data_IF_841568947791
#
_entry.id   IF_841568947791
#
_cell.length_a   1.000
_cell.length_b   1.000
_cell.length_c   1.000
_cell.angle_alpha   90.00
_cell.angle_beta   90.00
_cell.angle_gamma   90.00
#
_symmetry.space_group_name_H-M   'P 1'
#
loop_
_entity.id
_entity.type
_entity.pdbx_description
1 polymer ?
#
# COMPACT_ATOMS: atom_id res chain seq x y z
N UNK A 1 -35.55 -3.05 -33.59
CA UNK A 1 -34.34 -1.70 -32.93
C UNK A 1 -33.71 -2.51 -32.08
N UNK A 2 -32.17 -3.10 -32.04
CA UNK A 2 -31.07 -4.16 -32.00
C UNK A 2 -30.77 -3.84 -30.66
N UNK A 3 -31.40 -4.58 -29.58
CA UNK A 3 -30.49 -4.24 -27.95
C UNK A 3 -29.12 -5.03 -28.43
N UNK A 4 -28.65 -4.43 -28.28
CA UNK A 4 -26.65 -4.53 -28.00
C UNK A 4 -26.76 -5.62 -26.49
N UNK A 5 -27.46 -6.65 -26.31
CA UNK A 5 -26.92 -7.59 -24.85
C UNK A 5 -25.40 -7.53 -25.16
N UNK A 6 -24.90 -6.35 -24.72
CA UNK A 6 -23.54 -6.45 -24.09
C UNK A 6 -22.94 -7.61 -23.08
N UNK A 7 -22.41 -8.14 -22.80
CA UNK A 7 -22.09 -9.44 -22.16
C UNK A 7 -21.08 -8.84 -20.97
N UNK A 8 -21.31 -8.49 -19.64
CA UNK A 8 -20.48 -7.25 -19.02
C UNK A 8 -20.09 -8.18 -18.09
N UNK A 9 -18.34 -8.52 -17.94
CA UNK A 9 -17.93 -9.15 -16.28
C UNK A 9 -17.43 -8.53 -15.36
N UNK A 10 -17.13 -8.81 -14.31
CA UNK A 10 -16.35 -8.80 -12.93
C UNK A 10 -15.51 -8.06 -13.60
N UNK A 11 -15.16 -6.47 -12.70
CA UNK A 11 -14.33 -5.54 -12.98
C UNK A 11 -14.47 -5.20 -14.35
N UNK A 12 -15.69 -4.75 -15.01
CA UNK A 12 -15.94 -4.05 -15.78
C UNK A 12 -16.45 -2.74 -15.34
N UNK A 13 -16.00 -1.59 -15.94
CA UNK A 13 -16.94 -0.28 -14.97
C UNK A 13 -17.61 0.47 -15.96
N UNK A 14 -18.75 0.57 -15.48
CA UNK A 14 -20.14 0.48 -16.21
C UNK A 14 -20.88 2.32 -15.41
N UNK A 15 -21.49 2.94 -16.01
CA UNK A 15 -22.33 3.94 -15.75
C UNK A 15 -23.91 3.68 -16.28
N UNK A 16 -24.24 3.53 -15.34
CA UNK A 16 -26.24 3.71 -15.43
C UNK A 16 -26.57 5.21 -16.21
N UNK A 17 -27.49 5.06 -17.10
CA UNK A 17 -27.48 6.23 -18.13
C UNK A 17 -28.43 6.96 -17.79
N UNK A 18 -29.45 6.28 -16.89
CA UNK A 18 -30.78 6.93 -16.60
C UNK A 18 -30.88 7.43 -15.16
N UNK A 19 -29.30 7.27 -14.58
CA UNK A 19 -29.19 7.68 -13.09
C UNK A 19 -27.58 8.34 -13.23
N UNK A 20 -27.09 8.71 -14.01
CA UNK A 20 -25.73 9.22 -14.11
C UNK A 20 -25.41 9.76 -12.72
N UNK A 21 -26.01 9.94 -11.42
CA UNK A 21 -25.86 10.46 -10.15
C UNK A 21 -25.18 9.63 -9.32
N UNK A 22 -25.26 7.97 -9.75
CA UNK A 22 -24.86 7.68 -9.13
C UNK A 22 -22.72 7.02 -9.23
N UNK A 23 -22.42 7.84 -10.48
CA UNK A 23 -21.63 7.84 -10.93
C UNK A 23 -20.93 6.34 -11.85
N UNK A 24 -19.58 6.44 -11.40
CA UNK A 24 -19.03 5.09 -12.30
C UNK A 24 -19.25 4.11 -11.27
N UNK A 25 -19.53 3.06 -11.72
CA UNK A 25 -20.00 1.37 -10.78
C UNK A 25 -18.42 0.61 -11.65
N UNK A 26 -18.37 -0.60 -10.27
CA UNK A 26 -17.57 -1.50 -10.40
C UNK A 26 -18.11 -2.46 -10.88
N UNK A 27 -18.44 -3.04 -11.86
CA UNK A 27 -19.35 -4.65 -11.78
C UNK A 27 -18.37 -5.58 -10.88
N UNK A 28 -19.31 -6.21 -9.76
CA UNK A 28 -18.46 -6.97 -8.58
C UNK A 28 -19.15 -8.66 -8.74
N UNK A 29 -20.56 -9.00 -9.49
CA UNK A 29 -20.77 -10.12 -9.60
C UNK A 29 -22.02 -10.18 -10.83
N UNK A 30 -21.67 -10.92 -12.54
CA UNK A 30 -22.16 -10.92 -13.10
C UNK A 30 -22.88 -12.41 -13.11
N UNK A 31 -24.75 -12.62 -13.64
CA UNK A 31 -25.31 -13.26 -13.37
C UNK A 31 -25.80 -13.47 -14.74
N UNK A 32 -25.53 -14.49 -15.52
CA UNK A 32 -26.33 -14.91 -16.81
C UNK A 32 -27.79 -15.18 -16.59
N UNK A 33 -28.53 -14.50 -17.05
CA UNK A 33 -29.99 -14.95 -17.13
C UNK A 33 -31.16 -15.08 -18.22
N UNK A 34 -31.39 -16.24 -18.41
CA UNK A 34 -31.90 -15.89 -20.37
C UNK A 34 -33.69 -15.49 -19.55
N UNK A 35 -34.51 -14.57 -19.59
CA UNK A 35 -35.75 -14.00 -19.47
C UNK A 35 -36.61 -13.98 -20.68
N UNK A 36 -37.49 -14.56 -20.90
CA UNK A 36 -38.22 -14.44 -22.03
C UNK A 36 -37.99 -14.27 -23.41
N UNK A 37 -36.99 -15.73 -23.48
CA UNK A 37 -36.14 -15.60 -24.51
C UNK A 37 -34.78 -14.87 -25.07
N UNK A 38 -34.67 -14.14 -24.35
CA UNK A 38 -33.78 -12.51 -24.57
C UNK A 38 -32.88 -13.08 -23.32
N UNK A 39 -31.53 -12.93 -24.17
CA UNK A 39 -30.10 -12.88 -22.97
C UNK A 39 -30.04 -11.38 -22.22
N UNK A 40 -30.10 -11.67 -20.35
CA UNK A 40 -30.16 -10.77 -19.84
C UNK A 40 -29.00 -11.37 -18.96
N UNK A 41 -28.55 -9.99 -18.16
CA UNK A 41 -27.98 -10.56 -17.22
C UNK A 41 -28.31 -9.75 -15.44
N UNK A 42 -27.94 -10.20 -14.40
CA UNK A 42 -28.09 -9.81 -13.29
C UNK A 42 -26.80 -9.30 -12.45
N UNK A 43 -26.41 -7.97 -12.23
CA UNK A 43 -25.11 -7.43 -11.95
C UNK A 43 -25.33 -6.96 -10.49
N UNK A 44 -24.07 -7.37 -9.92
CA UNK A 44 -23.97 -6.04 -8.27
C UNK A 44 -22.81 -5.49 -9.29
N UNK A 45 -22.78 -3.88 -8.93
CA UNK A 45 -22.18 -2.80 -9.20
C UNK A 45 -22.37 -2.34 -7.91
N UNK A 46 -20.85 -2.21 -7.66
CA UNK A 46 -20.25 -1.29 -6.72
C UNK A 46 -20.66 0.85 -7.31
N UNK A 47 -21.52 1.52 -7.25
CA UNK A 47 -21.18 2.65 -7.68
C UNK A 47 -20.33 3.47 -6.43
N UNK A 48 -19.68 4.36 -6.66
CA UNK A 48 -18.98 4.97 -6.11
C UNK A 48 -19.44 5.88 -5.57
N UNK A 49 -20.43 6.94 -5.72
CA UNK A 49 -21.60 7.62 -4.34
C UNK A 49 -22.62 6.84 -4.15
N UNK A 50 -23.23 5.62 -4.23
CA UNK A 50 -24.24 4.94 -3.53
C UNK A 50 -24.05 3.56 -3.17
N UNK A 51 -23.09 2.85 -3.63
CA UNK A 51 -22.59 1.83 -2.94
C UNK A 51 -22.81 0.68 -3.99
N UNK A 52 -23.10 -0.41 -3.14
CA UNK A 52 -23.86 -1.60 -4.15
C UNK A 52 -25.13 -1.44 -4.51
N UNK A 53 -25.34 -1.53 -5.67
CA UNK A 53 -26.34 -1.93 -6.61
C UNK A 53 -26.56 -3.21 -7.05
N UNK A 54 -27.48 -4.10 -7.09
CA UNK A 54 -27.65 -5.04 -8.07
C UNK A 54 -28.72 -4.45 -9.09
N UNK A 55 -28.26 -4.71 -10.20
CA UNK A 55 -29.44 -4.23 -11.42
C UNK A 55 -29.40 -5.13 -12.76
N UNK A 56 -30.38 -5.39 -12.77
CA UNK A 56 -30.80 -6.37 -14.52
C UNK A 56 -30.56 -5.78 -15.76
N UNK A 57 -29.85 -6.24 -16.47
CA UNK A 57 -29.69 -5.63 -17.91
C UNK A 57 -30.78 -5.75 -18.90
N UNK A 58 -32.01 -6.14 -18.26
CA UNK A 58 -33.29 -6.21 -19.18
C UNK A 58 -33.98 -5.13 -19.33
N UNK A 59 -33.83 -4.43 -18.09
CA UNK A 59 -34.19 -3.10 -17.42
C UNK A 59 -33.25 -1.96 -17.27
N UNK A 60 -32.02 -2.08 -17.83
CA UNK A 60 -30.84 -1.14 -17.02
C UNK A 60 -30.20 -0.58 -18.46
N UNK A 61 -30.15 0.65 -19.00
CA UNK A 61 -29.25 0.95 -19.83
C UNK A 61 -27.90 1.10 -19.07
N UNK A 62 -27.12 0.72 -19.38
CA UNK A 62 -25.74 0.39 -18.77
C UNK A 62 -25.13 0.89 -20.07
N UNK A 63 -23.63 1.59 -20.07
CA UNK A 63 -23.01 2.57 -21.14
C UNK A 63 -21.62 1.95 -20.34
N UNK A 64 -20.45 1.69 -21.16
CA UNK A 64 -19.80 0.89 -20.51
C UNK A 64 -18.51 2.51 -20.79
N UNK A 65 -17.66 2.82 -19.90
CA UNK A 65 -17.30 3.69 -19.29
C UNK A 65 -15.92 4.22 -20.02
N UNK A 66 -15.38 3.93 -21.52
CA UNK A 66 -14.63 3.52 -22.48
C UNK A 66 -15.17 4.10 -23.57
N UNK A 67 -16.29 4.44 -23.95
CA UNK A 67 -16.72 5.22 -25.50
C UNK A 67 -17.50 6.37 -24.95
N UNK A 68 -16.52 7.50 -24.62
CA UNK A 68 -16.69 8.37 -25.25
C UNK A 68 -16.02 8.92 -26.37
N UNK A 69 -16.60 9.05 -26.98
CA UNK A 69 -16.31 9.85 -28.92
C UNK A 69 -15.15 10.17 -28.94
N UNK A 70 -13.96 9.52 -29.94
CA UNK A 70 -13.71 10.03 -31.69
C UNK A 70 -12.98 8.96 -31.59
N UNK A 71 -13.27 8.73 -33.26
CA UNK A 71 -12.91 8.13 -33.86
C UNK A 71 -12.05 8.63 -34.80
N UNK A 72 -10.41 9.05 -34.84
CA UNK A 72 -9.46 8.54 -36.00
C UNK A 72 -8.48 7.52 -36.37
N UNK A 73 -8.57 8.01 -37.16
CA UNK A 73 -7.66 6.13 -38.03
C UNK A 73 -5.91 6.27 -38.27
N UNK A 74 -5.54 5.35 -38.27
CA UNK A 74 -4.43 4.87 -38.76
C UNK A 74 -3.18 5.87 -38.84
N UNK A 75 -2.25 5.21 -38.09
CA UNK A 75 -0.24 5.31 -38.48
C UNK A 75 0.52 4.58 -37.66
N UNK A 76 0.32 3.35 -37.40
CA UNK A 76 2.16 2.91 -37.74
C UNK A 76 3.27 3.35 -37.25
N UNK A 77 3.80 3.03 -36.01
CA UNK A 77 4.95 2.22 -35.94
C UNK A 77 6.05 3.66 -35.16
N UNK A 78 5.90 2.79 -34.01
CA UNK A 78 7.40 3.69 -33.33
C UNK A 78 7.12 4.67 -31.90
N UNK A 79 7.46 3.82 -30.43
CA UNK A 79 7.50 4.21 -29.24
C UNK A 79 7.15 5.68 -28.97
N UNK A 80 6.29 5.76 -27.90
CA UNK A 80 6.25 6.41 -26.79
C UNK A 80 5.70 5.84 -25.41
N UNK A 81 6.78 5.65 -24.80
CA UNK A 81 7.07 5.90 -23.17
C UNK A 81 6.27 6.98 -22.65
N UNK A 82 5.15 6.85 -22.28
CA UNK A 82 4.47 8.08 -21.86
C UNK A 82 3.91 7.94 -20.40
N UNK A 83 4.84 7.86 -19.05
CA UNK A 83 4.14 8.01 -17.46
C UNK A 83 2.42 7.86 -17.37
N UNK A 84 2.12 6.33 -17.51
CA UNK A 84 1.22 6.55 -16.14
C UNK A 84 2.05 6.14 -14.69
N UNK A 85 2.84 6.99 -14.17
CA UNK A 85 4.05 6.03 -13.73
C UNK A 85 3.49 7.11 -12.07
N UNK A 86 2.90 8.01 -11.93
CA UNK A 86 2.32 8.72 -10.58
C UNK A 86 0.84 8.28 -10.29
N UNK A 87 -0.12 7.90 -10.84
CA UNK A 87 -1.21 6.91 -10.11
C UNK A 87 -1.05 5.86 -9.63
N UNK A 88 -0.14 4.54 -10.15
CA UNK A 88 0.84 3.54 -9.81
C UNK A 88 0.94 3.82 -7.81
N UNK A 89 1.84 4.70 -7.80
CA UNK A 89 2.76 4.83 -6.84
C UNK A 89 1.86 5.65 -5.71
N UNK A 90 1.21 6.02 -5.71
CA UNK A 90 0.73 6.77 -4.54
C UNK A 90 -1.19 6.01 -3.94
N UNK A 91 -1.17 4.74 -5.00
CA UNK A 91 -2.46 3.89 -4.56
C UNK A 91 -2.10 2.91 -4.13
N UNK A 92 -0.33 2.49 -4.10
CA UNK A 92 0.01 1.32 -3.34
C UNK A 92 0.53 0.98 -1.68
N UNK A 93 0.54 2.96 -1.45
CA UNK A 93 0.76 2.57 0.07
C UNK A 93 -0.10 2.55 1.05
N UNK A 94 -1.59 3.04 0.51
CA UNK A 94 -3.01 2.06 0.98
C UNK A 94 -3.07 0.59 0.51
N UNK A 95 -2.64 0.32 -0.16
CA UNK A 95 -2.68 -1.46 -0.34
C UNK A 95 -2.12 -2.70 0.69
N UNK A 96 -2.90 -2.51 2.25
CA UNK A 96 -2.56 -3.41 2.98
C UNK A 96 -1.58 -3.46 3.60
N UNK A 97 -1.04 -2.95 4.29
CA UNK A 97 0.20 -3.32 5.56
C UNK A 97 -0.29 -4.53 5.17
N UNK A 98 0.92 -5.02 4.38
CA UNK A 98 1.47 -6.95 4.96
C UNK A 98 2.35 -7.59 5.72
N UNK A 99 2.70 -8.11 6.10
CA UNK A 99 3.72 -8.67 6.74
C UNK A 99 5.52 -8.17 6.70
N UNK A 100 5.27 -8.20 5.15
CA UNK A 100 6.35 -7.07 4.72
C UNK A 100 6.87 -6.11 5.01
N UNK A 101 5.35 -4.98 5.15
CA UNK A 101 5.35 -4.05 5.39
C UNK A 101 6.14 -3.55 6.80
N UNK A 102 5.22 -4.63 7.74
CA UNK A 102 5.84 -4.32 9.25
C UNK A 102 7.63 -4.83 9.57
N UNK A 103 8.17 -5.80 8.39
CA UNK A 103 9.33 -5.92 8.60
C UNK A 103 10.38 -4.87 7.79
N UNK A 104 9.64 -4.13 6.70
CA UNK A 104 10.64 -3.15 6.36
C UNK A 104 11.10 -2.09 7.07
N UNK A 105 12.67 -1.60 6.85
CA UNK A 105 12.93 -0.46 7.72
C UNK A 105 12.43 0.43 7.10
N UNK A 106 12.10 1.77 7.82
CA UNK A 106 11.30 3.00 7.18
C UNK A 106 12.93 3.63 6.58
N UNK A 107 11.58 4.22 5.24
CA UNK A 107 12.97 5.27 4.42
C UNK A 107 13.47 6.22 4.68
N UNK A 108 13.67 6.68 5.90
CA UNK A 108 14.81 7.60 6.38
C UNK A 108 16.01 7.27 6.89
N UNK A 109 16.08 5.43 7.21
CA UNK A 109 16.74 4.88 7.86
C UNK A 109 17.23 4.15 6.34
N UNK A 110 17.04 3.98 5.45
CA UNK A 110 17.28 3.10 4.14
C UNK A 110 17.78 4.22 2.96
N UNK A 111 17.38 5.28 2.85
CA UNK A 111 17.40 6.52 1.75
C UNK A 111 18.95 6.19 1.27
N UNK A 112 19.78 5.55 0.28
CA UNK A 112 21.01 6.20 0.14
C UNK A 112 21.01 7.58 -0.62
N UNK A 113 20.41 8.38 -0.53
CA UNK A 113 21.18 10.19 -0.69
C UNK A 113 20.86 11.20 0.85
N UNK A 114 20.44 9.93 1.81
CA UNK A 114 20.91 10.55 2.95
C UNK A 114 22.09 10.58 3.39
N UNK A 115 22.35 11.19 4.22
CA UNK A 115 23.81 11.05 5.09
C UNK A 115 23.95 10.05 6.14
N UNK A 116 25.16 9.51 5.78
CA UNK A 116 25.42 7.84 6.58
C UNK A 116 25.24 8.34 7.99
N UNK A 117 25.59 9.67 8.90
CA UNK A 117 24.80 10.05 9.83
C UNK A 117 23.21 10.50 10.27
N UNK A 118 23.02 10.86 9.06
CA UNK A 118 21.02 11.07 8.82
C UNK A 118 20.64 9.38 9.18
N UNK A 119 21.07 8.63 8.53
CA UNK A 119 20.53 7.33 8.17
C UNK A 119 21.11 6.85 10.22
N UNK A 120 22.02 7.04 10.24
CA UNK A 120 22.57 6.39 11.69
C UNK A 120 21.61 7.03 12.96
N UNK A 121 21.13 8.01 12.99
CA UNK A 121 20.45 9.21 13.69
C UNK A 121 18.85 8.25 13.52
N UNK A 122 18.36 8.43 12.53
CA UNK A 122 17.28 8.31 11.92
C UNK A 122 16.96 6.44 12.49
N UNK A 123 18.03 5.14 12.00
CA UNK A 123 17.60 3.72 13.19
C UNK A 123 17.99 4.40 14.07
N UNK A 124 18.35 4.63 14.88
CA UNK A 124 18.80 4.83 16.26
C UNK A 124 17.70 5.35 17.20
N UNK A 125 16.59 6.17 16.70
CA UNK A 125 15.64 6.42 17.01
C UNK A 125 14.55 5.49 16.64
N UNK A 126 14.70 4.77 16.04
CA UNK A 126 13.95 3.48 16.36
C UNK A 126 13.70 2.33 17.48
N UNK A 127 14.91 2.56 17.68
CA UNK A 127 15.28 1.66 19.30
C UNK A 127 14.08 2.72 20.80
N UNK A 128 13.21 3.60 20.24
CA UNK A 128 11.86 3.75 21.21
C UNK A 128 11.57 3.33 21.33
N UNK A 129 10.48 2.36 20.86
CA UNK A 129 9.53 1.46 20.51
C UNK A 129 10.46 0.26 21.42
N UNK A 130 9.45 -0.14 22.33
CA UNK A 130 9.12 -1.57 23.23
C UNK A 130 8.22 -2.43 22.72
N UNK A 131 8.68 -4.18 22.62
CA UNK A 131 7.09 -4.87 22.82
C UNK A 131 6.54 -5.05 23.54
N UNK A 132 5.83 -4.00 24.43
CA UNK A 132 5.24 -3.75 25.52
C UNK A 132 4.05 -2.80 24.69
N UNK A 133 2.71 -3.57 25.02
CA UNK A 133 1.38 -2.28 25.09
C UNK A 133 1.16 -1.37 24.20
N UNK A 134 1.20 0.04 24.68
CA UNK A 134 1.16 1.15 24.38
C UNK A 134 2.30 1.42 22.85
N UNK A 135 3.53 0.58 23.08
CA UNK A 135 4.76 1.22 22.03
C UNK A 135 4.96 0.20 21.14
N UNK A 136 4.29 -1.08 20.98
CA UNK A 136 4.07 -1.68 20.04
C UNK A 136 3.11 -1.11 19.19
N UNK A 137 1.83 -0.80 19.60
CA UNK A 137 0.84 -0.25 19.25
C UNK A 137 1.25 1.15 18.37
N UNK A 138 1.49 1.90 18.99
CA UNK A 138 2.47 2.82 17.92
C UNK A 138 3.38 3.02 17.00
N UNK A 139 4.39 1.59 17.32
CA UNK A 139 5.06 1.16 16.42
C UNK A 139 4.53 0.77 15.00
N UNK A 140 3.57 -0.34 15.17
CA UNK A 140 2.58 -0.86 14.34
C UNK A 140 1.24 0.08 13.42
N UNK A 141 1.38 1.05 14.40
CA UNK A 141 0.57 2.25 13.25
C UNK A 141 1.28 3.34 12.94
N UNK A 142 2.90 3.62 13.00
CA UNK A 142 3.92 4.16 12.18
C UNK A 142 4.04 3.54 11.39
N UNK A 143 4.52 1.89 11.93
CA UNK A 143 4.85 1.12 10.61
C UNK A 143 4.00 1.20 9.35
N UNK A 144 2.31 0.67 9.20
CA UNK A 144 1.32 0.62 8.64
C UNK A 144 0.32 1.40 8.22
N UNK A 145 0.68 2.95 9.10
CA UNK A 145 -0.35 4.10 8.31
C UNK A 145 -1.79 3.55 9.14
N UNK A 146 -2.16 2.36 9.65
CA UNK A 146 -3.28 1.70 10.24
C UNK A 146 -3.38 2.67 11.36
N UNK A 147 -5.22 3.24 11.51
CA UNK A 147 -5.76 3.84 12.57
C UNK A 147 -5.45 2.92 14.08
N UNK A 148 -6.14 1.60 14.06
CA UNK A 148 -6.10 0.46 14.47
C UNK A 148 -5.70 -0.91 13.91
N UNK A 149 -4.54 -1.31 14.08
CA UNK A 149 -3.82 -2.66 13.85
C UNK A 149 -4.32 -3.81 14.77
N UNK A 150 -5.47 -4.04 15.54
CA UNK A 150 -5.69 -4.62 16.22
C UNK A 150 -6.99 -5.51 15.62
N UNK A 151 -7.44 -4.36 15.10
CA UNK A 151 -8.56 -5.25 13.71
C UNK A 151 -7.92 -5.90 12.60
N UNK A 152 -6.72 -6.06 12.39
CA UNK A 152 -6.22 -7.14 11.05
C UNK A 152 -5.43 -8.04 11.79
N UNK A 153 -4.72 -7.46 12.80
CA UNK A 153 -3.35 -8.22 13.79
C UNK A 153 -3.63 -8.78 15.34
N UNK A 154 -3.37 -9.97 15.74
CA UNK A 154 -3.16 -10.19 16.98
C UNK A 154 -2.20 -9.48 17.67
N UNK A 155 -1.89 -9.66 19.12
CA UNK A 155 -1.09 -8.69 19.97
C UNK A 155 0.14 -9.92 19.57
N UNK A 156 -0.24 -10.92 19.62
CA UNK A 156 1.41 -12.00 19.83
C UNK A 156 1.73 -11.73 18.26
N UNK A 157 0.91 -11.44 17.16
CA UNK A 157 1.73 -11.62 16.12
C UNK A 157 1.98 -10.31 15.93
N UNK A 158 1.73 -9.23 16.53
CA UNK A 158 2.68 -8.19 16.34
C UNK A 158 3.75 -7.98 17.19
N UNK A 159 3.36 -8.77 18.21
CA UNK A 159 4.82 -9.16 19.06
C UNK A 159 6.23 -9.79 18.06
N UNK A 160 5.53 -10.83 17.48
CA UNK A 160 6.64 -11.81 16.37
C UNK A 160 7.24 -11.00 15.33
N UNK A 161 6.04 -10.23 14.62
CA UNK A 161 6.68 -9.33 13.76
C UNK A 161 7.61 -7.97 14.19
N UNK A 162 7.39 -7.61 15.43
CA UNK A 162 8.35 -6.49 15.80
C UNK A 162 9.75 -7.04 16.36
N UNK A 163 9.23 -8.21 16.77
CA UNK A 163 10.76 -8.74 17.20
C UNK A 163 11.30 -9.43 15.73
N UNK A 164 11.28 -9.61 14.99
CA UNK A 164 11.80 -9.47 13.61
C UNK A 164 11.98 -8.74 13.35
N UNK A 165 11.20 -7.45 13.00
CA UNK A 165 12.10 -6.12 13.10
C UNK A 165 13.00 -5.84 13.44
N UNK A 166 12.60 -5.67 14.88
CA UNK A 166 14.42 -5.63 15.45
C UNK A 166 15.30 -5.95 15.00
N UNK A 167 15.49 -7.20 15.26
CA UNK A 167 16.34 -8.22 14.40
C UNK A 167 16.98 -7.63 13.27
N UNK A 168 16.27 -7.34 12.29
CA UNK A 168 16.33 -6.74 10.86
C UNK A 168 17.17 -5.25 11.23
N UNK A 169 16.47 -4.39 11.72
CA UNK A 169 17.08 -3.19 12.70
C UNK A 169 18.23 -3.34 13.18
N UNK A 170 18.46 -4.25 14.15
CA UNK A 170 19.52 -4.59 14.63
C UNK A 170 21.10 -4.88 13.41
N UNK A 171 20.83 -5.80 12.89
CA UNK A 171 21.47 -5.85 10.94
C UNK A 171 21.63 -4.73 11.04
N UNK A 172 20.71 -4.02 10.29
CA UNK A 172 21.08 -2.89 9.72
C UNK A 172 22.05 -1.56 10.55
N UNK A 173 21.36 -1.13 11.43
CA UNK A 173 22.45 -0.44 12.65
C UNK A 173 24.02 -1.01 12.81
N UNK A 174 23.98 -2.61 12.58
CA UNK A 174 25.53 -2.56 12.82
C UNK A 174 26.25 -2.53 11.70
N UNK A 175 25.74 -2.77 10.77
CA UNK A 175 26.15 -2.25 8.95
C UNK A 175 26.40 -0.75 8.94
N UNK A 176 25.38 -0.04 9.64
CA UNK A 176 25.18 1.19 9.24
C UNK A 176 26.64 2.18 10.08
N UNK A 177 26.31 1.57 11.48
CA UNK A 177 27.38 2.10 12.54
C UNK A 177 28.66 1.55 11.83
N UNK A 178 28.84 0.50 11.32
CA UNK A 178 30.62 0.05 11.09
C UNK A 178 30.99 1.09 9.89
N UNK A 179 29.92 1.07 8.95
CA UNK A 179 30.72 2.23 7.66
C UNK A 179 30.74 3.70 8.59
N UNK A 180 29.99 3.94 9.32
CA UNK A 180 30.26 5.50 10.16
C UNK A 180 31.23 5.56 10.88
N UNK A 181 31.20 4.40 11.58
CA UNK A 181 33.13 4.20 12.22
C UNK A 181 33.93 4.25 11.59
N UNK A 182 34.03 3.32 10.36
CA UNK A 182 35.14 3.88 9.57
C UNK A 182 35.53 4.97 8.46
N UNK A 183 34.08 5.91 8.32
CA UNK A 183 34.52 6.75 7.97
C UNK A 183 34.75 7.88 8.65
N UNK A 184 33.98 8.08 9.76
CA UNK A 184 34.32 9.14 10.91
C UNK A 184 33.84 8.86 12.38
N UNK A 185 34.90 8.26 12.60
CA UNK A 185 35.12 7.97 14.48
C UNK A 185 34.23 8.85 15.11
N UNK A 186 34.24 10.45 14.85
CA UNK A 186 34.00 11.51 15.86
C UNK A 186 32.26 11.46 15.49
N UNK A 187 31.90 11.79 13.82
CA UNK A 187 30.56 11.51 14.17
C UNK A 187 29.83 10.22 14.60
N UNK A 188 30.27 9.07 14.80
CA UNK A 188 29.67 7.98 15.59
C UNK A 188 30.06 8.22 17.23
N UNK A 189 30.75 8.81 17.27
CA UNK A 189 30.57 8.94 19.35
C UNK A 189 29.37 10.20 19.09
N UNK A 190 29.60 11.76 18.53
CA UNK A 190 28.43 11.99 18.59
C UNK A 190 27.01 11.72 18.14
N UNK A 191 26.70 10.76 17.22
CA UNK A 191 25.98 10.10 17.05
C UNK A 191 25.19 9.70 18.54
N UNK A 192 25.61 8.54 18.84
CA UNK A 192 25.88 7.39 19.56
C UNK A 192 25.67 8.63 21.51
N UNK A 193 26.09 9.73 21.28
CA UNK A 193 25.79 10.40 22.33
C UNK A 193 24.60 10.94 22.54
N UNK A 194 24.05 11.76 21.14
CA UNK A 194 23.01 11.85 21.16
C UNK A 194 21.59 11.14 20.62
N UNK A 195 21.81 9.76 20.75
CA UNK A 195 20.85 8.71 21.11
C UNK A 195 20.41 8.64 22.61
N UNK A 196 19.17 7.87 22.33
CA UNK A 196 18.40 7.51 23.43
C UNK A 196 19.12 6.51 24.26
N UNK A 197 18.96 6.49 25.60
CA UNK A 197 19.99 5.09 26.69
C UNK A 197 19.35 4.06 26.13
N UNK A 198 18.52 3.61 25.40
CA UNK A 198 17.74 2.31 24.85
C UNK A 198 18.64 2.23 23.83
N UNK A 199 18.90 2.74 22.93
CA UNK A 199 19.23 2.61 21.70
C UNK A 199 21.01 2.54 21.55
N UNK A 200 21.98 3.21 23.10
CA UNK A 200 22.79 3.60 23.39
C UNK A 200 23.25 1.70 24.03
N UNK A 201 22.15 1.06 24.71
CA UNK A 201 22.39 0.27 25.19
C UNK A 201 22.42 -0.99 24.32
N UNK A 202 20.96 -1.50 23.50
CA UNK A 202 20.92 -1.59 21.71
C UNK A 202 22.53 -1.92 21.26
N UNK A 203 23.06 -0.74 20.94
CA UNK A 203 24.17 -0.76 20.29
C UNK A 203 25.54 -1.84 20.90
N UNK A 204 25.68 -1.04 21.97
CA UNK A 204 26.48 -1.41 23.05
C UNK A 204 26.75 -3.40 23.11
N UNK A 205 25.30 -3.80 23.19
CA UNK A 205 25.28 -5.44 23.05
C UNK A 205 25.11 -5.50 21.31
N UNK A 206 24.76 -5.20 20.44
CA UNK A 206 25.47 -5.39 19.05
C UNK A 206 26.72 -5.13 18.92
N UNK A 207 27.61 -4.19 19.72
CA UNK A 207 29.07 -4.22 19.87
C UNK A 207 29.91 -5.55 20.25
N UNK A 208 29.09 -6.05 21.77
CA UNK A 208 29.53 -6.77 22.77
C UNK A 208 29.71 -7.96 22.30
N UNK A 209 28.75 -8.42 21.69
CA UNK A 209 28.72 -10.02 20.91
C UNK A 209 30.02 -9.76 19.66
N UNK A 210 30.35 -9.23 19.80
CA UNK A 210 31.72 -9.21 18.81
C UNK A 210 33.37 -10.10 19.05
#
# INVERSE_FOLDING_TARGET
MSNLVRDWSVGNKVRHSDRPEWGVGVVTAAQSLVQEGVRCQRLTIRFDKVGSKTISTAFAKLLGAGESSEPFSLGSTLGNATMSTSDTILNLEAKAATEDTFLRLPEAATDPFSTLQKRAVATLSLYRFTPSGASLLDWAVMQSGMRDPLSRYNRHELETLFNRFRQNLDAHARKTLKELKKLDAAAFSQTLSQASPEAQAAVRRIDINR
#
